data_IF_058524760107
#
_entry.id   IF_058524760107
#
_cell.length_a   1.000
_cell.length_b   1.000
_cell.length_c   1.000
_cell.angle_alpha   90.00
_cell.angle_beta   90.00
_cell.angle_gamma   90.00
#
_symmetry.space_group_name_H-M   'P 1'
#
loop_
_entity.id
_entity.type
_entity.pdbx_description
1 polymer ?
#
# COMPACT_ATOMS: atom_id res chain seq x y z
N UNK A 1 -23.67 6.41 -11.56
CA UNK A 1 -22.21 5.75 -12.30
C UNK A 1 -21.24 6.52 -10.93
N UNK A 2 -21.15 7.70 -11.42
CA UNK A 2 -20.45 8.19 -10.25
C UNK A 2 -20.84 7.86 -8.35
N UNK A 3 -21.91 7.55 -8.57
CA UNK A 3 -21.96 7.28 -6.98
C UNK A 3 -21.54 6.11 -6.55
N UNK A 4 -22.11 4.98 -7.41
CA UNK A 4 -21.27 3.21 -7.25
C UNK A 4 -19.78 3.36 -7.21
N UNK A 5 -19.14 4.26 -8.14
CA UNK A 5 -17.98 4.08 -7.86
C UNK A 5 -17.51 4.94 -6.75
N UNK A 6 -17.64 5.72 -5.89
CA UNK A 6 -17.84 6.41 -4.47
C UNK A 6 -17.45 5.56 -3.65
N UNK A 7 -19.14 4.75 -4.10
CA UNK A 7 -19.45 3.86 -2.59
C UNK A 7 -18.13 2.53 -3.15
N UNK A 8 -17.80 2.12 -4.17
CA UNK A 8 -16.81 1.05 -4.18
C UNK A 8 -15.57 1.58 -3.75
N UNK A 9 -15.41 2.68 -3.95
CA UNK A 9 -13.91 3.36 -3.84
C UNK A 9 -13.66 3.41 -2.24
N UNK A 10 -14.84 3.96 -1.56
CA UNK A 10 -14.62 4.32 -0.21
C UNK A 10 -14.44 2.16 0.62
N UNK A 11 -15.09 1.63 0.42
CA UNK A 11 -15.45 0.45 0.77
C UNK A 11 -13.99 -0.54 0.46
N UNK A 12 -13.63 -0.28 -0.96
CA UNK A 12 -12.29 -0.71 -1.24
C UNK A 12 -11.11 0.11 -0.44
N UNK A 13 -11.38 1.19 0.14
CA UNK A 13 -10.50 2.06 0.91
C UNK A 13 -10.31 1.40 2.10
N UNK A 14 -11.83 1.15 2.53
CA UNK A 14 -11.34 0.41 3.97
C UNK A 14 -10.83 -0.70 4.19
N UNK A 15 -11.11 -1.71 3.63
CA UNK A 15 -10.43 -2.99 3.16
C UNK A 15 -9.31 -3.04 3.19
N UNK A 16 -8.33 -1.67 2.61
CA UNK A 16 -7.13 -1.72 2.20
C UNK A 16 -6.50 -1.41 3.05
N UNK A 17 -7.05 -0.38 4.26
CA UNK A 17 -6.41 0.11 5.57
C UNK A 17 -6.30 -1.19 6.04
N UNK A 18 -7.48 -1.60 6.46
CA UNK A 18 -7.30 -2.69 7.32
C UNK A 18 -6.35 -4.18 6.98
N UNK A 19 -6.43 -3.97 6.06
CA UNK A 19 -5.69 -5.88 5.41
C UNK A 19 -4.22 -4.66 4.89
N UNK A 20 -3.59 -3.87 5.23
CA UNK A 20 -2.40 -4.08 4.99
C UNK A 20 -1.73 -4.26 5.92
N UNK A 21 -1.67 -3.89 7.15
CA UNK A 21 -0.68 -4.12 8.19
C UNK A 21 -1.04 -5.56 8.30
N UNK A 22 -2.33 -6.31 8.13
CA UNK A 22 -2.31 -7.61 7.98
C UNK A 22 -1.45 -8.88 7.08
N UNK A 23 -1.27 -7.96 5.82
CA UNK A 23 -0.90 -8.89 4.90
C UNK A 23 1.12 -8.62 5.26
N UNK A 24 1.49 -7.30 5.62
CA UNK A 24 2.78 -6.74 5.66
C UNK A 24 3.54 -7.90 6.78
N UNK A 25 2.09 -8.16 8.10
CA UNK A 25 2.90 -9.02 8.75
C UNK A 25 2.83 -10.36 8.81
N UNK A 26 1.99 -10.89 8.21
CA UNK A 26 1.69 -12.40 7.65
C UNK A 26 2.47 -12.67 6.39
N UNK A 27 2.68 -11.47 5.64
CA UNK A 27 3.75 -12.37 4.31
C UNK A 27 4.76 -12.15 4.85
N UNK A 28 5.62 -11.00 6.15
CA UNK A 28 6.80 -11.47 6.68
C UNK A 28 7.19 -12.74 7.54
N UNK A 29 5.78 -12.79 8.07
CA UNK A 29 6.02 -13.92 9.15
C UNK A 29 5.76 -15.56 8.13
N UNK A 30 5.14 -15.74 7.39
CA UNK A 30 4.97 -16.39 6.22
C UNK A 30 6.05 -16.99 5.11
N UNK A 31 7.06 -16.33 5.24
CA UNK A 31 7.98 -16.12 3.81
C UNK A 31 7.63 -16.18 2.60
N UNK A 32 6.34 -15.69 2.53
CA UNK A 32 5.96 -15.59 1.37
C UNK A 32 4.47 -15.09 0.92
N UNK A 33 4.10 -15.04 -0.02
CA UNK A 33 2.78 -14.48 -0.41
C UNK A 33 1.46 -15.31 0.68
N UNK A 34 0.72 -14.37 1.40
CA UNK A 34 -0.42 -14.87 1.50
C UNK A 34 -1.72 -14.42 1.10
N UNK A 35 -2.38 -14.78 1.50
CA UNK A 35 -3.96 -14.85 1.22
C UNK A 35 -4.25 -12.87 1.18
N UNK A 36 -4.01 -12.48 2.88
CA UNK A 36 -3.91 -11.11 2.98
C UNK A 36 -3.32 -10.13 2.53
N UNK A 37 -2.03 -11.10 1.71
CA UNK A 37 -1.17 -9.48 0.92
C UNK A 37 -2.31 -9.43 -0.93
N UNK A 38 -2.91 -10.71 -1.10
CA UNK A 38 -4.05 -10.52 -2.31
C UNK A 38 -5.17 -9.72 -2.21
N UNK A 39 -5.36 -10.30 -0.77
CA UNK A 39 -6.83 -9.33 -1.09
C UNK A 39 -6.24 -7.66 -0.96
N UNK A 40 -5.06 -7.63 -0.14
CA UNK A 40 -4.68 -5.85 -0.05
C UNK A 40 -4.46 -5.58 -1.39
N UNK A 41 -3.50 -6.58 -2.37
CA UNK A 41 -3.80 -6.38 -3.42
C UNK A 41 -4.48 -5.71 -4.31
N UNK A 42 -5.90 -6.55 -4.81
CA UNK A 42 -7.03 -6.49 -4.99
C UNK A 42 -7.67 -5.17 -4.54
N UNK A 43 -7.94 -5.14 -3.49
CA UNK A 43 -8.09 -3.55 -2.33
C UNK A 43 -7.78 -2.61 -3.04
N UNK A 44 -6.09 -2.64 -3.26
CA UNK A 44 -5.60 -1.38 -4.21
C UNK A 44 -5.99 -1.13 -5.18
N UNK A 45 -6.00 -2.04 -6.23
CA UNK A 45 -6.21 -1.96 -7.30
C UNK A 45 -7.47 -1.71 -7.79
N UNK A 46 -8.54 -2.25 -6.56
CA UNK A 46 -9.69 -1.37 -7.02
C UNK A 46 -9.82 -0.17 -6.87
N UNK A 47 -9.09 0.39 -5.54
CA UNK A 47 -9.39 1.59 -4.60
C UNK A 47 -8.64 2.69 -6.49
N UNK A 48 -7.68 2.31 -7.15
CA UNK A 48 -6.81 3.15 -8.60
C UNK A 48 -7.89 3.22 -9.20
N UNK A 49 -8.54 1.77 -9.40
CA UNK A 49 -9.44 1.71 -10.68
C UNK A 49 -10.78 2.52 -10.34
N UNK A 50 -10.98 2.83 -9.47
CA UNK A 50 -12.24 3.69 -9.20
C UNK A 50 -11.76 4.73 -9.03
N UNK A 51 -10.60 5.64 -8.49
CA UNK A 51 -10.06 6.54 -8.45
C UNK A 51 -9.72 7.39 -9.73
N UNK A 52 -9.23 6.21 -10.76
CA UNK A 52 -9.28 6.64 -12.04
C UNK A 52 -10.60 7.30 -13.05
N UNK A 53 -11.74 6.43 -12.53
CA UNK A 53 -12.91 6.87 -13.20
C UNK A 53 -13.47 7.63 -12.79
N UNK A 54 -13.43 8.05 -11.12
CA UNK A 54 -13.69 9.29 -10.51
C UNK A 54 -12.73 10.90 -11.30
N UNK A 55 -11.47 10.43 -11.61
CA UNK A 55 -11.10 11.60 -12.13
C UNK A 55 -11.61 12.65 -13.52
N UNK A 56 -12.52 11.61 -14.56
CA UNK A 56 -13.15 12.87 -15.53
C UNK A 56 -14.24 13.40 -14.71
N UNK A 57 -14.64 13.02 -13.65
CA UNK A 57 -15.76 13.54 -13.19
C UNK A 57 -15.86 14.73 -13.01
N UNK A 58 -14.64 15.19 -11.99
CA UNK A 58 -14.30 16.61 -11.33
C UNK A 58 -12.97 17.06 -11.25
N UNK A 59 -12.32 16.80 -13.20
CA UNK A 59 -10.87 16.62 -13.54
C UNK A 59 -10.07 17.91 -13.31
N UNK A 60 -10.71 19.20 -12.82
CA UNK A 60 -9.90 20.15 -12.10
C UNK A 60 -9.51 19.63 -10.96
N UNK A 61 -9.94 19.38 -9.69
CA UNK A 61 -9.65 19.06 -8.66
C UNK A 61 -9.11 17.79 -8.59
N UNK A 62 -9.47 16.64 -9.21
CA UNK A 62 -9.01 15.40 -9.17
C UNK A 62 -7.82 14.88 -10.13
N UNK A 63 -7.61 16.08 -10.76
CA UNK A 63 -6.18 15.60 -12.30
C UNK A 63 -5.46 14.77 -11.19
N UNK A 64 -4.68 15.20 -10.48
CA UNK A 64 -3.71 14.53 -9.14
C UNK A 64 -3.68 13.13 -8.57
N UNK A 65 -4.88 12.99 -8.90
CA UNK A 65 -5.26 11.14 -8.21
C UNK A 65 -4.60 10.45 -9.65
N UNK A 66 -4.85 10.96 -10.74
CA UNK A 66 -4.40 10.26 -12.21
C UNK A 66 -2.31 9.89 -11.88
N UNK A 67 -1.51 10.39 -11.71
CA UNK A 67 -0.67 10.20 -11.07
C UNK A 67 0.04 9.44 -9.98
N UNK A 68 -1.07 9.51 -8.72
CA UNK A 68 -1.03 9.21 -7.33
C UNK A 68 -1.24 7.66 -7.46
N UNK A 69 -2.80 7.22 -8.28
CA UNK A 69 -3.37 6.39 -8.05
C UNK A 69 -1.94 4.99 -8.85
N UNK A 70 -1.46 5.41 -10.27
CA UNK A 70 -0.76 4.70 -10.96
C UNK A 70 0.34 4.27 -9.70
N UNK A 71 1.24 5.38 -9.04
CA UNK A 71 2.45 5.61 -8.09
C UNK A 71 2.11 4.04 -7.26
N UNK A 72 0.65 4.67 -6.49
CA UNK A 72 0.34 3.68 -5.24
C UNK A 72 0.23 2.26 -5.64
N UNK A 73 -0.36 1.99 -6.88
CA UNK A 73 -0.40 0.57 -7.72
C UNK A 73 1.01 -0.14 -7.65
N UNK A 74 1.40 0.36 -8.25
CA UNK A 74 3.23 0.36 -8.87
C UNK A 74 3.71 -0.45 -7.40
N UNK A 75 3.97 0.46 -6.35
CA UNK A 75 4.02 0.27 -5.03
C UNK A 75 3.77 -1.11 -4.37
N UNK A 76 2.66 -1.40 -4.54
CA UNK A 76 1.82 -2.59 -4.19
C UNK A 76 2.27 -4.07 -5.05
N UNK A 77 2.32 -3.82 -6.41
CA UNK A 77 2.43 -4.52 -7.22
C UNK A 77 3.94 -5.39 -7.17
N UNK A 78 4.79 -4.15 -6.68
CA UNK A 78 6.24 -4.25 -6.42
C UNK A 78 6.54 -5.37 -5.23
N UNK A 79 5.39 -4.48 -4.34
CA UNK A 79 5.63 -5.62 -2.82
C UNK A 79 5.23 -7.09 -3.12
N UNK A 80 4.22 -6.84 -3.71
CA UNK A 80 3.70 -8.90 -4.29
C UNK A 80 4.70 -9.45 -4.93
N UNK A 81 4.87 -9.13 -6.10
CA UNK A 81 6.67 -9.46 -6.81
C UNK A 81 8.26 -10.62 -5.60
N UNK A 82 7.78 -9.42 -4.69
CA UNK A 82 9.19 -9.22 -4.22
C UNK A 82 8.54 -10.71 -3.25
N UNK A 83 6.98 -10.35 -2.51
CA UNK A 83 6.12 -11.67 -1.66
C UNK A 83 6.21 -13.07 -2.30
N UNK A 84 5.80 -13.26 -3.96
CA UNK A 84 5.81 -14.52 -4.57
C UNK A 84 7.45 -14.92 -4.87
N UNK A 85 8.19 -13.98 -5.36
CA UNK A 85 9.65 -14.14 -5.41
C UNK A 85 10.38 -14.13 -4.40
N UNK A 86 10.45 -14.79 -2.88
CA UNK A 86 11.67 -14.29 -1.55
C UNK A 86 13.02 -14.43 -1.93
N UNK A 87 13.57 -13.53 -2.55
CA UNK A 87 15.30 -14.00 -2.62
C UNK A 87 15.47 -13.06 -1.50
N UNK A 88 16.99 -12.69 -1.20
CA UNK A 88 17.91 -12.09 -0.15
C UNK A 88 17.14 -11.17 0.73
N UNK A 89 17.20 -10.15 -0.28
CA UNK A 89 16.40 -8.71 0.81
C UNK A 89 15.33 -8.61 0.31
N UNK A 90 14.14 -9.92 0.14
CA UNK A 90 12.74 -9.77 -0.29
C UNK A 90 11.68 -8.95 0.73
N UNK A 91 12.45 -9.12 2.10
CA UNK A 91 11.64 -8.42 3.45
C UNK A 91 11.73 -6.91 3.06
N UNK A 92 12.79 -6.59 2.44
CA UNK A 92 12.79 -4.85 1.96
C UNK A 92 11.69 -4.39 1.13
N UNK A 93 11.66 -5.05 0.07
CA UNK A 93 10.54 -5.12 -1.06
C UNK A 93 9.31 -5.15 -0.69
N UNK A 94 8.79 -6.36 0.31
CA UNK A 94 7.60 -6.07 1.01
C UNK A 94 7.47 -4.77 2.48
N UNK A 95 8.38 -4.49 2.40
CA UNK A 95 8.01 -3.20 3.15
C UNK A 95 8.04 -1.98 2.58
N UNK A 96 9.01 -1.72 1.62
CA UNK A 96 8.88 -0.27 0.70
C UNK A 96 7.42 -1.04 -0.32
N UNK A 97 6.95 -1.84 -0.64
CA UNK A 97 6.43 -2.17 -1.57
C UNK A 97 4.86 -2.07 -0.71
N UNK A 98 4.34 -3.22 0.02
CA UNK A 98 3.01 -3.33 0.81
C UNK A 98 3.13 -1.79 1.62
N UNK A 99 3.96 -1.63 2.71
CA UNK A 99 3.96 -0.59 3.56
C UNK A 99 4.03 0.89 2.81
N UNK A 100 4.44 1.29 1.66
CA UNK A 100 4.59 2.64 0.90
C UNK A 100 3.44 2.43 0.40
N UNK A 101 2.75 1.48 -0.29
CA UNK A 101 1.20 1.53 -1.08
C UNK A 101 0.45 1.91 0.53
N UNK A 102 0.41 1.45 1.91
CA UNK A 102 -0.32 1.69 2.50
C UNK A 102 -0.33 3.34 3.64
N UNK A 103 0.98 4.00 3.15
CA UNK A 103 1.27 5.04 3.63
C UNK A 103 0.93 6.24 2.48
N UNK A 104 0.71 5.99 1.03
CA UNK A 104 0.18 6.05 0.17
C UNK A 104 -1.40 6.63 0.18
N UNK A 105 -2.10 5.23 0.90
CA UNK A 105 -3.28 5.53 1.00
C UNK A 105 -4.04 6.63 2.26
N UNK A 106 -3.00 6.32 3.44
CA UNK A 106 -3.35 7.14 4.62
C UNK A 106 -2.91 8.66 3.95
N UNK A 107 -2.05 9.35 3.22
CA UNK A 107 -1.62 10.17 2.98
C UNK A 107 -2.60 10.67 1.53
N UNK A 108 -3.49 10.12 0.75
CA UNK A 108 -4.65 10.56 0.02
C UNK A 108 -5.97 10.26 1.42
N UNK A 109 -5.72 9.77 2.45
CA UNK A 109 -7.22 10.34 3.28
C UNK A 109 -6.89 11.49 3.68
N UNK A 110 -5.19 11.71 4.55
CA UNK A 110 -5.50 13.02 5.01
C UNK A 110 -5.51 14.13 4.10
N UNK A 111 -5.04 14.33 2.95
CA UNK A 111 -5.27 15.27 1.90
C UNK A 111 -6.54 15.78 1.66
N UNK A 112 -7.28 14.72 1.30
CA UNK A 112 -9.04 14.67 1.05
C UNK A 112 -9.72 15.09 2.13
N UNK A 113 -9.11 14.78 3.43
CA UNK A 113 -10.07 15.18 4.57
C UNK A 113 -10.07 16.22 5.18
N UNK A 114 -8.37 16.69 5.72
CA UNK A 114 -7.66 17.90 6.31
C UNK A 114 -8.16 18.85 5.51
N UNK A 115 -8.70 20.03 5.81
CA UNK A 115 -9.08 21.62 5.76
C UNK A 115 -7.48 22.23 4.63
N UNK A 116 -7.47 22.03 3.86
CA UNK A 116 -6.18 22.64 3.04
C UNK A 116 -4.88 23.36 3.68
N UNK A 117 -4.36 22.62 4.20
CA UNK A 117 -3.10 22.24 5.17
C UNK A 117 -2.05 22.00 4.21
N UNK A 118 -1.31 23.06 3.35
CA UNK A 118 -0.35 22.35 2.32
C UNK A 118 0.43 21.53 2.68
N UNK A 119 0.76 21.08 4.36
CA UNK A 119 1.79 20.13 4.55
C UNK A 119 1.06 19.23 4.95
N UNK A 120 0.34 18.89 5.39
CA UNK A 120 -0.62 17.77 5.75
C UNK A 120 -0.22 16.60 5.57
N UNK A 121 -0.17 16.12 3.59
CA UNK A 121 0.53 15.46 2.95
C UNK A 121 2.21 14.87 3.62
N UNK A 122 2.83 15.67 3.96
CA UNK A 122 3.99 15.29 4.44
C UNK A 122 3.69 14.35 5.71
N UNK A 123 3.14 14.77 6.64
CA UNK A 123 3.37 13.91 7.89
C UNK A 123 3.46 12.39 7.67
N UNK A 124 2.00 11.54 6.68
CA UNK A 124 2.47 10.42 6.76
C UNK A 124 3.10 9.80 5.97
N UNK A 125 3.97 10.74 4.96
CA UNK A 125 5.06 10.16 4.16
C UNK A 125 6.41 10.06 4.83
N UNK A 126 6.80 11.04 5.65
CA UNK A 126 7.45 11.43 6.57
C UNK A 126 7.46 10.53 7.50
N UNK A 127 6.73 10.22 7.75
CA UNK A 127 6.46 9.39 9.08
C UNK A 127 6.55 7.75 9.24
N UNK A 128 5.45 7.61 7.78
CA UNK A 128 5.74 6.23 7.42
C UNK A 128 7.05 5.85 6.54
N UNK A 129 7.46 6.62 5.73
CA UNK A 129 8.67 6.12 5.35
C UNK A 129 10.11 6.15 6.34
N UNK A 130 9.83 6.75 7.19
CA UNK A 130 11.00 6.73 8.34
C UNK A 130 11.19 5.63 9.24
N UNK A 131 9.63 5.03 9.39
CA UNK A 131 9.50 3.66 10.34
C UNK A 131 9.50 2.64 9.05
N UNK A 132 9.30 2.68 8.05
CA UNK A 132 9.12 1.73 6.71
C UNK A 132 11.28 1.39 6.84
N UNK A 133 11.91 2.17 6.58
CA UNK A 133 13.68 2.88 6.43
C UNK A 133 14.19 1.90 7.99
N UNK A 134 13.88 2.45 8.89
CA UNK A 134 14.34 2.16 10.45
C UNK A 134 14.37 0.28 10.08
N UNK A 135 12.99 -0.04 10.05
CA UNK A 135 12.54 -1.77 9.92
C UNK A 135 13.23 -2.24 9.07
N UNK A 136 13.79 -1.62 8.04
CA UNK A 136 14.68 -2.22 6.92
C UNK A 136 16.48 -2.28 6.96
N UNK A 137 16.73 -1.31 8.16
CA UNK A 137 18.22 -1.22 8.55
C UNK A 137 18.11 -2.33 9.99
N UNK A 138 17.20 -2.01 10.72
CA UNK A 138 16.54 -3.49 11.87
C UNK A 138 15.83 -3.90 11.95
N UNK A 139 15.87 -4.92 10.83
CA UNK A 139 15.27 -6.66 10.40
C UNK A 139 14.90 -7.07 11.59
N UNK A 140 13.74 -7.97 11.99
CA UNK A 140 13.94 -8.81 13.28
C UNK A 140 14.24 -9.80 12.47
N UNK A 141 15.05 -10.51 13.66
CA UNK A 141 15.77 -11.52 13.19
C UNK A 141 15.01 -12.95 12.23
N UNK A 142 13.94 -12.98 12.84
CA UNK A 142 12.64 -14.17 12.29
C UNK A 142 12.37 -13.53 10.75
N UNK A 143 12.55 -12.56 9.68
CA UNK A 143 12.39 -11.65 8.45
C UNK A 143 13.44 -12.28 8.22
N UNK A 144 14.75 -12.37 8.56
CA UNK A 144 16.20 -12.51 7.85
C UNK A 144 16.96 -13.94 7.35
N UNK A 145 16.31 -14.94 8.25
CA UNK A 145 16.93 -16.23 8.32
C UNK A 145 15.69 -17.03 7.32
N UNK A 146 16.42 -17.82 6.11
CA UNK A 146 16.34 -18.62 5.31
C UNK A 146 15.82 -19.63 5.72
N UNK A 147 14.65 -20.53 5.78
CA UNK A 147 14.14 -21.64 6.48
C UNK A 147 15.39 -22.78 5.85
N UNK A 148 15.95 -23.57 6.52
CA UNK A 148 16.90 -24.22 6.47
C UNK A 148 16.28 -25.12 5.22
N UNK A 149 16.11 -25.68 4.00
CA UNK A 149 16.06 -27.02 3.17
C UNK A 149 16.53 -28.41 3.88
N UNK A 150 15.52 -28.62 4.66
CA UNK A 150 15.33 -30.01 4.98
C UNK A 150 14.84 -30.08 6.74
N UNK A 151 14.26 -30.00 7.11
CA UNK A 151 13.05 -30.45 8.80
C UNK A 151 11.50 -31.25 7.52
#
# INVERSE_FOLDING_TARGET
MRDIALILHVVAGVVAVVFGPLAIVLTLRRHGLTWAGEVYHWAIALVCLTALVLVPYDWSQLWVFWPLSVATYLFVYLGQRAAEAPGGLWYRGVLRGYGGGWIALWTAIVVVSLPHQAWSWAIPIVVGSAVIEWLCFKPSPGWTHEPQPGN
#
